data_IF_458097133949
#
_entry.id   IF_458097133949
#
_cell.length_a   1.000
_cell.length_b   1.000
_cell.length_c   1.000
_cell.angle_alpha   90.00
_cell.angle_beta   90.00
_cell.angle_gamma   90.00
#
_symmetry.space_group_name_H-M   'P 1'
#
loop_
_entity.id
_entity.type
_entity.pdbx_description
1 polymer ?
#
# COMPACT_ATOMS: atom_id res chain seq x y z
N UNK A 1 -5.01 -7.14 -20.57
CA UNK A 1 -4.82 -5.78 -19.93
C UNK A 1 -6.21 -5.34 -20.11
N UNK A 2 -6.63 -5.58 -18.66
CA UNK A 2 -8.23 -5.06 -18.31
C UNK A 2 -8.78 -3.34 -18.51
N UNK A 3 -9.41 -3.62 -19.67
CA UNK A 3 -10.62 -2.21 -20.17
C UNK A 3 -11.01 -1.77 -18.79
N UNK A 4 -10.10 -0.24 -18.61
CA UNK A 4 -10.71 -0.01 -17.57
C UNK A 4 -11.69 1.29 -17.77
N UNK A 5 -12.99 1.08 -17.18
CA UNK A 5 -14.58 1.73 -18.30
C UNK A 5 -14.05 2.90 -17.77
N UNK A 6 -13.97 3.64 -18.86
CA UNK A 6 -13.75 5.49 -19.00
C UNK A 6 -14.84 6.32 -18.44
N UNK A 7 -15.39 6.00 -18.28
CA UNK A 7 -17.28 6.47 -17.69
C UNK A 7 -17.38 5.85 -16.36
N UNK A 8 -15.87 5.39 -15.26
CA UNK A 8 -16.50 5.68 -13.85
C UNK A 8 -16.14 7.13 -13.51
N UNK A 9 -17.34 7.72 -12.99
CA UNK A 9 -17.16 9.30 -12.09
C UNK A 9 -16.76 8.63 -11.12
N UNK A 10 -15.88 9.71 -10.25
CA UNK A 10 -15.77 10.17 -9.15
C UNK A 10 -17.16 9.72 -7.86
N UNK A 11 -18.03 10.56 -8.28
CA UNK A 11 -19.20 10.12 -7.79
C UNK A 11 -20.16 8.80 -7.21
N UNK A 12 -20.02 8.27 -8.70
CA UNK A 12 -20.38 7.07 -8.64
C UNK A 12 -19.58 5.73 -7.67
N UNK A 13 -17.80 6.14 -8.16
CA UNK A 13 -17.01 5.45 -7.16
C UNK A 13 -17.25 5.87 -5.62
N UNK A 14 -17.51 7.39 -5.31
CA UNK A 14 -17.65 7.34 -3.79
C UNK A 14 -18.35 6.44 -3.52
N UNK A 15 -20.22 6.72 -4.00
CA UNK A 15 -20.80 5.54 -3.74
C UNK A 15 -20.71 4.38 -3.60
N UNK A 16 -20.39 3.41 -4.61
CA UNK A 16 -19.60 2.25 -4.44
C UNK A 16 -18.65 1.64 -3.09
N UNK A 17 -17.68 2.55 -3.27
CA UNK A 17 -16.85 2.70 -2.04
C UNK A 17 -17.65 2.91 -0.10
N UNK A 18 -18.78 3.58 -0.63
CA UNK A 18 -19.64 4.25 0.60
C UNK A 18 -18.48 5.03 1.17
N UNK A 19 -18.31 5.98 0.47
CA UNK A 19 -17.02 7.10 1.26
C UNK A 19 -17.77 8.50 0.87
N UNK A 20 -17.24 9.52 1.69
CA UNK A 20 -17.21 10.37 1.21
C UNK A 20 -16.77 11.01 0.42
N UNK A 21 -17.50 11.81 -0.78
CA UNK A 21 -17.41 12.15 -2.11
C UNK A 21 -16.07 12.88 -1.70
N UNK A 22 -16.34 14.10 -1.11
CA UNK A 22 -15.06 15.03 -1.12
C UNK A 22 -13.39 14.52 -1.06
N UNK A 23 -13.38 13.57 -0.24
CA UNK A 23 -12.27 12.46 0.10
C UNK A 23 -11.99 11.60 -1.10
N UNK A 24 -12.80 11.38 -1.86
CA UNK A 24 -12.11 10.49 -3.12
C UNK A 24 -11.88 11.68 -4.33
N UNK A 25 -12.79 12.51 -4.47
CA UNK A 25 -12.56 13.48 -5.25
C UNK A 25 -10.50 14.15 -4.85
N UNK A 26 -10.34 14.41 -3.75
CA UNK A 26 -8.86 14.86 -3.07
C UNK A 26 -8.13 14.15 -3.33
N UNK A 27 -8.55 12.63 -2.89
CA UNK A 27 -7.34 11.35 -3.61
C UNK A 27 -7.53 11.29 -5.16
N UNK A 28 -8.52 11.91 -6.01
CA UNK A 28 -8.31 11.50 -7.31
C UNK A 28 -7.54 12.79 -8.16
N UNK A 29 -7.47 14.08 -7.23
CA UNK A 29 -6.90 14.77 -7.51
C UNK A 29 -5.45 15.19 -7.19
N UNK A 30 -5.10 14.38 -6.15
CA UNK A 30 -3.71 14.23 -5.83
C UNK A 30 -3.74 15.66 -4.88
N UNK A 31 -4.66 16.14 -4.00
CA UNK A 31 -4.94 16.97 -3.39
C UNK A 31 -5.10 16.98 -1.67
N UNK A 32 -4.74 15.10 -1.80
CA UNK A 32 -4.05 14.68 -0.24
C UNK A 32 -3.08 14.79 0.46
N UNK A 33 -2.55 15.35 1.53
CA UNK A 33 -1.51 15.34 2.31
C UNK A 33 -1.28 13.89 3.38
N UNK A 34 -2.20 13.08 3.44
CA UNK A 34 -2.20 12.12 4.41
C UNK A 34 -3.61 11.37 3.80
N UNK A 35 -3.22 9.90 3.83
CA UNK A 35 -4.13 9.25 3.29
C UNK A 35 -4.58 8.17 4.34
N UNK A 36 -6.43 8.12 4.58
CA UNK A 36 -6.83 7.53 5.59
C UNK A 36 -6.42 5.95 4.57
N UNK A 37 -6.41 5.13 5.84
CA UNK A 37 -6.01 3.92 5.60
C UNK A 37 -7.62 2.90 5.14
N UNK A 38 -8.47 3.42 5.57
CA UNK A 38 -9.86 3.24 5.09
C UNK A 38 -10.17 3.47 3.74
N UNK A 39 -9.55 4.44 3.56
CA UNK A 39 -10.00 5.00 2.08
C UNK A 39 -9.17 4.20 0.78
N UNK A 40 -7.52 4.18 1.21
CA UNK A 40 -7.02 3.15 0.42
C UNK A 40 -7.19 2.00 0.57
N UNK A 41 -7.74 1.59 1.51
CA UNK A 41 -8.06 -0.22 1.36
C UNK A 41 -9.58 -0.42 0.39
N UNK A 42 -10.26 0.77 0.91
CA UNK A 42 -11.66 0.47 -0.45
C UNK A 42 -11.64 0.47 -1.89
N UNK A 43 -10.36 1.25 -1.60
CA UNK A 43 -10.03 1.68 -3.47
C UNK A 43 -9.61 0.33 -4.07
N UNK A 44 -8.57 -0.23 -3.69
CA UNK A 44 -7.79 -1.36 -3.49
C UNK A 44 -8.52 -2.28 -3.83
N UNK A 45 -9.36 -2.50 -2.66
CA UNK A 45 -10.76 -4.18 -3.02
C UNK A 45 -11.24 -2.94 -4.27
N UNK A 46 -11.94 -2.40 -4.38
CA UNK A 46 -12.93 -1.65 -5.57
C UNK A 46 -12.10 -1.91 -7.17
N UNK A 47 -10.87 -1.56 -6.99
CA UNK A 47 -10.26 -1.76 -8.26
C UNK A 47 -9.10 -3.44 -8.62
N UNK A 48 -9.43 -4.06 -7.52
CA UNK A 48 -8.26 -5.17 -6.99
C UNK A 48 -6.84 -4.71 -7.52
N UNK A 49 -6.17 -3.60 -6.70
CA UNK A 49 -5.43 -3.41 -7.05
C UNK A 49 -4.34 -2.89 -5.96
N UNK A 50 -2.81 -2.93 -5.79
CA UNK A 50 -1.96 -2.82 -4.63
C UNK A 50 -2.15 -1.63 -4.30
N UNK A 51 -1.81 -0.89 -3.12
CA UNK A 51 -1.43 0.46 -2.86
C UNK A 51 -0.42 1.16 -3.29
N UNK A 52 0.78 0.59 -3.79
CA UNK A 52 2.04 1.07 -4.98
C UNK A 52 1.61 1.22 -6.37
N UNK A 53 -0.05 0.79 -6.52
CA UNK A 53 -0.42 0.92 -7.98
C UNK A 53 -1.40 2.24 -8.07
N UNK A 54 -1.70 3.02 -6.72
CA UNK A 54 -2.59 4.19 -6.62
C UNK A 54 -1.87 5.00 -6.30
N UNK A 55 -0.71 5.09 -5.50
CA UNK A 55 0.50 6.06 -4.95
C UNK A 55 1.90 5.47 -5.54
N UNK A 56 2.19 6.19 -6.26
CA UNK A 56 3.72 5.81 -6.79
C UNK A 56 4.58 7.35 -6.85
N UNK A 57 5.42 7.06 -6.94
CA UNK A 57 6.93 8.00 -7.01
C UNK A 57 6.27 8.10 -8.65
N UNK A 58 6.87 9.06 -9.63
CA UNK A 58 7.01 9.36 -10.95
C UNK A 58 8.36 9.47 -10.43
N UNK A 59 9.41 9.16 -11.05
CA UNK A 59 10.43 9.43 -11.47
C UNK A 59 10.48 9.65 -13.12
N UNK A 60 10.81 11.59 -12.79
CA UNK A 60 10.83 12.30 -13.95
C UNK A 60 12.24 10.90 -14.86
N UNK A 61 12.30 10.69 -15.47
CA UNK A 61 13.75 9.57 -16.31
C UNK A 61 14.89 10.38 -16.12
N UNK A 62 14.89 11.27 -15.31
CA UNK A 62 16.23 11.81 -15.02
C UNK A 62 16.71 12.05 -13.66
N UNK A 63 15.70 11.59 -12.46
CA UNK A 63 15.92 11.00 -11.20
C UNK A 63 16.43 10.05 -10.92
N UNK A 64 17.59 9.26 -10.93
CA UNK A 64 17.88 7.96 -10.47
C UNK A 64 18.17 7.92 -9.21
N UNK A 65 16.88 7.20 -8.58
CA UNK A 65 16.96 6.68 -6.92
C UNK A 65 16.87 5.47 -7.15
N UNK A 66 18.23 4.46 -7.23
CA UNK A 66 18.53 3.15 -6.99
C UNK A 66 17.73 2.60 -5.75
N UNK A 67 16.47 2.02 -5.68
CA UNK A 67 16.31 1.62 -4.76
C UNK A 67 17.42 0.51 -4.11
N UNK A 68 17.84 0.26 -3.66
CA UNK A 68 18.96 -0.25 -2.71
C UNK A 68 18.39 -1.55 -2.24
N UNK A 69 18.05 -3.35 -2.70
CA UNK A 69 17.47 -4.39 -1.87
C UNK A 69 18.19 -4.68 -1.28
N UNK A 70 18.86 -4.09 -0.29
CA UNK A 70 19.34 -4.97 1.13
C UNK A 70 18.64 -4.44 2.26
N UNK A 71 17.37 -5.04 2.46
CA UNK A 71 16.75 -5.51 3.92
C UNK A 71 17.38 -6.78 3.90
N UNK A 72 18.14 -7.03 4.40
CA UNK A 72 18.69 -8.50 4.83
C UNK A 72 18.04 -8.74 5.95
N UNK A 73 16.64 -9.36 6.69
CA UNK A 73 16.38 -9.31 7.95
C UNK A 73 17.38 -10.25 8.53
N UNK A 74 18.29 -10.46 9.14
CA UNK A 74 18.50 -11.44 10.19
C UNK A 74 17.65 -11.52 11.26
N UNK A 75 17.32 -12.69 10.80
CA UNK A 75 16.60 -13.44 11.96
C UNK A 75 17.61 -13.93 12.76
N UNK A 76 17.54 -13.54 14.13
CA UNK A 76 18.73 -13.78 15.25
C UNK A 76 17.73 -14.93 15.99
N UNK A 77 18.18 -16.24 15.46
CA UNK A 77 17.94 -17.42 16.76
C UNK A 77 18.43 -17.94 17.23
N UNK A 78 17.91 -17.30 18.74
CA UNK A 78 18.49 -18.00 19.42
C UNK A 78 18.23 -19.20 20.05
N UNK A 79 19.51 -20.24 20.20
CA UNK A 79 19.05 -21.55 20.48
C UNK A 79 18.19 -21.78 21.64
N UNK A 80 17.81 -23.00 22.00
CA UNK A 80 17.71 -24.06 22.98
C UNK A 80 18.86 -24.21 23.63
N UNK A 81 19.20 -24.04 24.94
CA UNK A 81 20.34 -24.53 25.99
C UNK A 81 19.10 -26.05 27.24
N UNK A 82 18.91 -26.61 26.74
CA UNK A 82 18.76 -27.98 27.68
C UNK A 82 20.18 -28.58 27.84
N UNK A 83 20.39 -28.65 29.27
CA UNK A 83 20.98 -29.48 29.95
C UNK A 83 20.65 -30.17 30.96
N UNK A 84 20.43 -31.37 30.96
CA UNK A 84 19.87 -32.11 32.39
C UNK A 84 21.04 -32.64 33.51
N UNK A 85 20.70 -32.96 34.85
CA UNK A 85 21.33 -33.88 35.39
C UNK A 85 22.47 -33.67 36.27
N UNK A 86 22.65 -33.76 37.20
CA UNK A 86 23.76 -34.53 38.32
C UNK A 86 23.98 -34.23 38.96
N UNK A 87 23.68 -34.30 40.39
CA UNK A 87 25.05 -34.63 41.96
C UNK A 87 26.09 -33.93 42.24
N UNK A 88 25.99 -33.13 43.38
CA UNK A 88 26.47 -33.78 44.44
C UNK A 88 26.02 -33.10 46.07
#
# INVERSE_FOLDING_TARGET
MENHDPKLSIRKLAKDVNYHFDSVRRMYKDEMVQYPRDLLLKLCLYFNVQPGQLIRIEEDEESDCTIDQSIDHEEDGNDKETDKNGNL
#
